data_IF_145584477547
#
_entry.id   IF_145584477547
#
_cell.length_a   1.000
_cell.length_b   1.000
_cell.length_c   1.000
_cell.angle_alpha   90.00
_cell.angle_beta   90.00
_cell.angle_gamma   90.00
#
_symmetry.space_group_name_H-M   'P 1'
#
loop_
_entity.id
_entity.type
_entity.pdbx_description
1 polymer ?
#
# COMPACT_ATOMS: atom_id res chain seq x y z
N UNK A 1 14.04 32.18 13.68
CA UNK A 1 13.86 30.56 14.32
C UNK A 1 13.00 30.31 13.11
N UNK A 2 13.22 29.58 12.30
CA UNK A 2 13.04 28.76 11.38
C UNK A 2 12.20 28.00 11.76
N UNK A 3 11.38 27.37 11.55
CA UNK A 3 10.60 25.98 11.68
C UNK A 3 11.05 25.02 10.48
N UNK A 4 12.14 24.28 10.71
CA UNK A 4 11.82 23.38 9.60
C UNK A 4 10.66 22.40 9.91
N UNK A 5 10.18 22.69 8.89
CA UNK A 5 9.09 21.53 8.82
C UNK A 5 9.92 20.36 8.78
N UNK A 6 10.16 19.16 9.33
CA UNK A 6 10.13 18.20 8.93
C UNK A 6 9.51 17.32 7.81
N UNK A 7 10.40 17.35 6.76
CA UNK A 7 10.29 16.83 5.57
C UNK A 7 9.41 15.20 5.97
N UNK A 8 7.66 15.53 6.21
CA UNK A 8 6.62 14.54 5.86
C UNK A 8 6.99 14.10 5.44
N UNK A 9 7.25 12.53 4.82
CA UNK A 9 6.74 11.99 3.65
C UNK A 9 4.91 11.83 3.11
N UNK A 10 5.03 12.72 1.96
CA UNK A 10 3.56 12.58 1.46
C UNK A 10 2.52 11.66 1.24
N UNK A 11 3.48 10.03 1.59
CA UNK A 11 2.88 9.43 1.12
C UNK A 11 2.30 8.04 2.62
N UNK A 12 2.89 8.71 4.08
CA UNK A 12 2.66 8.23 5.13
C UNK A 12 1.89 9.61 5.93
N UNK A 13 2.00 10.57 5.71
CA UNK A 13 1.33 11.32 6.21
C UNK A 13 -0.18 11.17 6.93
N UNK A 14 -0.42 10.62 8.43
CA UNK A 14 -1.19 10.12 8.69
C UNK A 14 -2.75 10.97 8.56
N UNK A 15 -3.54 10.88 7.79
CA UNK A 15 -4.44 11.85 7.73
C UNK A 15 -4.84 11.80 8.81
N UNK A 16 -5.03 13.26 9.30
CA UNK A 16 -5.55 13.81 10.86
C UNK A 16 -6.62 13.63 10.18
N UNK A 17 -7.22 12.79 11.29
CA UNK A 17 -8.65 12.67 11.74
C UNK A 17 -9.37 14.20 11.35
N UNK A 18 -10.55 13.92 9.93
CA UNK A 18 -11.00 14.92 9.70
C UNK A 18 -11.14 16.40 10.70
N UNK A 19 -10.06 17.59 10.56
CA UNK A 19 -10.60 18.58 11.62
C UNK A 19 -11.65 19.12 10.70
N UNK A 20 -12.76 18.62 11.52
CA UNK A 20 -13.88 19.73 11.17
C UNK A 20 -13.28 21.13 11.16
N UNK A 21 -13.10 21.85 10.51
CA UNK A 21 -13.23 22.88 9.93
C UNK A 21 -14.64 23.85 10.48
N UNK A 22 -15.02 23.49 11.50
CA UNK A 22 -15.65 24.26 12.09
C UNK A 22 -15.28 25.65 12.09
N UNK A 23 -15.84 26.15 10.66
CA UNK A 23 -16.09 27.51 9.88
C UNK A 23 -16.38 28.05 11.42
N UNK A 24 -15.90 29.02 12.21
CA UNK A 24 -16.44 30.02 12.89
C UNK A 24 -16.94 31.03 12.41
N UNK A 25 -18.00 30.69 11.68
CA UNK A 25 -18.88 31.74 11.74
C UNK A 25 -19.30 32.65 13.11
N UNK A 26 -18.71 33.58 12.85
CA UNK A 26 -18.55 34.34 14.44
C UNK A 26 -20.17 33.86 15.17
N UNK A 27 -19.90 33.54 16.62
CA UNK A 27 -21.32 33.01 17.19
C UNK A 27 -22.82 33.97 16.52
N UNK A 28 -23.45 33.70 16.02
CA UNK A 28 -24.59 34.41 15.75
C UNK A 28 -25.59 35.20 16.83
N UNK A 29 -24.37 36.14 17.31
CA UNK A 29 -25.36 36.01 18.65
C UNK A 29 -26.42 36.46 18.37
N UNK A 30 -27.02 37.20 17.21
CA UNK A 30 -28.52 37.84 16.98
C UNK A 30 -29.19 36.86 16.77
N UNK A 31 -28.72 35.54 16.15
CA UNK A 31 -29.47 34.41 16.33
C UNK A 31 -29.81 33.74 17.67
N UNK A 32 -29.31 33.71 18.32
CA UNK A 32 -29.08 33.50 19.93
C UNK A 32 -30.38 34.32 20.74
N UNK A 33 -29.62 35.33 20.33
CA UNK A 33 -31.12 36.88 21.09
C UNK A 33 -32.05 36.87 20.36
N UNK A 34 -32.27 36.38 19.35
CA UNK A 34 -33.39 36.65 18.21
C UNK A 34 -34.30 35.43 19.45
N UNK A 35 -33.75 34.26 19.11
CA UNK A 35 -34.64 32.96 19.73
C UNK A 35 -34.73 33.03 21.23
N UNK A 36 -33.74 33.97 22.14
CA UNK A 36 -33.91 33.95 23.38
C UNK A 36 -35.05 34.88 23.58
N UNK A 37 -35.40 36.37 22.60
CA UNK A 37 -35.93 37.20 22.59
C UNK A 37 -37.95 36.55 22.35
N UNK A 38 -37.55 35.84 21.41
CA UNK A 38 -38.98 34.99 20.76
C UNK A 38 -39.26 34.17 21.78
N UNK A 39 -38.40 33.25 22.82
CA UNK A 39 -38.57 32.27 23.93
C UNK A 39 -39.54 33.12 24.81
N UNK A 40 -39.07 34.35 25.34
CA UNK A 40 -39.41 34.95 26.16
C UNK A 40 -40.67 36.20 26.04
N UNK A 41 -40.83 36.60 24.69
CA UNK A 41 -41.90 37.19 24.35
C UNK A 41 -43.10 35.76 24.10
N UNK A 42 -42.92 34.59 23.67
CA UNK A 42 -44.36 33.30 23.77
C UNK A 42 -44.54 33.08 25.54
N UNK A 43 -43.10 33.05 26.11
CA UNK A 43 -43.44 33.06 27.60
C UNK A 43 -44.82 33.80 28.01
N UNK A 44 -44.41 35.40 27.87
CA UNK A 44 -44.78 36.57 28.53
C UNK A 44 -46.30 36.56 27.90
N UNK A 45 -46.59 36.22 26.46
CA UNK A 45 -47.89 35.93 25.96
C UNK A 45 -48.49 35.04 25.86
N UNK A 46 -48.23 33.50 26.10
CA UNK A 46 -48.94 32.32 27.31
C UNK A 46 -48.74 32.94 28.60
N UNK A 47 -48.52 33.53 29.77
CA UNK A 47 -49.02 34.27 30.69
C UNK A 47 -49.84 35.27 30.55
N UNK A 48 -50.12 35.93 29.40
CA UNK A 48 -51.03 37.04 29.57
C UNK A 48 -52.60 36.13 28.79
N UNK A 49 -52.43 35.75 28.30
CA UNK A 49 -53.47 34.07 27.58
C UNK A 49 -54.23 33.67 28.69
N UNK A 50 -53.31 32.75 29.77
CA UNK A 50 -53.77 32.43 30.71
C UNK A 50 -54.32 33.19 32.07
N UNK A 51 -53.23 34.26 32.39
CA UNK A 51 -54.44 35.33 33.07
C UNK A 51 -55.41 35.97 32.41
N UNK A 52 -55.75 36.02 31.56
CA UNK A 52 -57.19 36.60 30.91
C UNK A 52 -58.19 35.73 30.78
N UNK A 53 -57.82 34.68 30.37
CA UNK A 53 -58.26 33.02 30.47
C UNK A 53 -59.19 33.13 32.07
N UNK A 54 -58.30 33.29 33.28
CA UNK A 54 -58.54 33.06 34.29
C UNK A 54 -59.33 34.29 35.01
N UNK A 55 -59.31 35.58 34.69
CA UNK A 55 -60.34 36.61 34.87
C UNK A 55 -60.99 36.82 34.16
N UNK A 56 -62.07 36.32 33.80
CA UNK A 56 -62.92 36.74 32.27
C UNK A 56 -63.89 37.94 32.37
N UNK A 57 -63.95 38.53 33.73
CA UNK A 57 -65.24 39.56 34.20
C UNK A 57 -64.78 41.29 34.31
N UNK A 58 -63.84 41.34 33.46
CA UNK A 58 -63.08 42.80 33.50
C UNK A 58 -63.55 42.53 31.45
N UNK A 59 -64.35 43.40 30.92
CA UNK A 59 -63.98 43.76 29.90
C UNK A 59 -64.33 42.74 28.45
N UNK A 60 -65.68 41.51 28.55
CA UNK A 60 -65.29 40.37 27.78
C UNK A 60 -64.86 40.56 25.79
N UNK A 61 -65.54 41.62 25.46
CA UNK A 61 -64.83 41.86 24.08
C UNK A 61 -63.56 42.46 24.12
N UNK A 62 -63.10 43.03 24.88
CA UNK A 62 -61.83 43.47 24.57
C UNK A 62 -60.53 42.67 24.91
N UNK A 63 -60.79 41.68 26.21
CA UNK A 63 -60.10 40.36 26.27
C UNK A 63 -60.08 39.26 25.19
N UNK A 64 -61.22 39.28 24.76
CA UNK A 64 -61.39 38.45 23.54
C UNK A 64 -60.53 38.80 22.00
N UNK A 65 -60.35 40.12 21.80
CA UNK A 65 -59.59 40.63 20.83
C UNK A 65 -57.72 40.51 21.47
N UNK A 66 -58.03 40.76 22.55
CA UNK A 66 -56.57 40.55 23.18
C UNK A 66 -55.74 39.39 23.00
N UNK A 67 -57.03 38.50 23.52
CA UNK A 67 -56.57 36.68 23.46
C UNK A 67 -56.31 36.27 21.91
N UNK A 68 -56.64 37.29 20.67
CA UNK A 68 -56.49 36.73 19.40
C UNK A 68 -55.31 37.35 18.89
N UNK A 69 -55.35 38.27 19.13
CA UNK A 69 -53.90 39.46 19.11
C UNK A 69 -52.80 38.40 19.68
N UNK A 70 -52.37 38.29 20.91
CA UNK A 70 -51.55 37.39 21.54
C UNK A 70 -51.29 35.99 20.91
N UNK A 71 -52.12 35.06 20.49
CA UNK A 71 -52.41 34.01 19.79
C UNK A 71 -51.88 33.99 18.56
N UNK A 72 -52.23 35.17 18.03
CA UNK A 72 -51.15 35.24 16.25
C UNK A 72 -50.07 35.86 16.85
N UNK A 73 -49.56 36.70 17.69
CA UNK A 73 -48.11 36.54 18.00
C UNK A 73 -47.33 35.96 18.12
N UNK A 74 -48.28 34.84 19.18
CA UNK A 74 -47.46 33.32 19.45
C UNK A 74 -47.13 32.52 18.51
N UNK A 75 -48.20 32.21 17.81
CA UNK A 75 -48.22 31.77 16.32
C UNK A 75 -46.75 32.41 15.28
N UNK A 76 -46.85 33.55 14.89
CA UNK A 76 -45.29 34.40 14.76
C UNK A 76 -44.43 34.10 15.26
N UNK A 77 -44.31 34.22 16.50
CA UNK A 77 -42.68 34.19 17.26
C UNK A 77 -42.62 31.98 17.01
N UNK A 78 -43.20 31.34 17.18
CA UNK A 78 -42.94 29.97 17.02
C UNK A 78 -42.79 29.50 15.79
N UNK A 79 -43.13 30.24 14.59
CA UNK A 79 -42.81 29.70 13.28
C UNK A 79 -40.91 30.27 13.21
N UNK A 80 -41.02 31.72 13.48
CA UNK A 80 -39.85 32.45 13.80
C UNK A 80 -38.55 31.39 14.03
N UNK A 81 -39.14 31.10 15.48
CA UNK A 81 -38.19 29.97 16.52
C UNK A 81 -37.78 28.35 15.42
N UNK A 82 -39.13 28.23 14.97
CA UNK A 82 -38.63 26.76 13.68
C UNK A 82 -37.77 27.25 13.09
N UNK A 83 -37.81 28.14 12.16
CA UNK A 83 -36.91 28.90 11.01
C UNK A 83 -35.41 29.05 11.60
N UNK A 84 -35.53 29.55 12.96
CA UNK A 84 -33.88 29.23 13.13
C UNK A 84 -33.21 28.39 13.83
N UNK A 85 -34.25 27.53 14.03
CA UNK A 85 -33.70 26.36 14.82
C UNK A 85 -33.33 25.28 13.51
N UNK A 86 -33.97 25.57 12.12
CA UNK A 86 -33.99 24.64 10.72
C UNK A 86 -32.79 25.41 10.07
N UNK A 87 -32.45 26.92 9.82
CA UNK A 87 -31.37 27.47 9.36
C UNK A 87 -29.97 27.45 9.96
N UNK A 88 -30.15 27.01 11.45
CA UNK A 88 -29.09 26.87 12.11
C UNK A 88 -28.39 25.42 11.93
N UNK A 89 -29.05 24.56 12.21
CA UNK A 89 -29.28 23.40 12.10
C UNK A 89 -28.20 22.82 10.41
N UNK A 90 -28.46 23.57 9.74
CA UNK A 90 -28.47 23.68 7.67
C UNK A 90 -27.00 24.19 7.77
N UNK A 91 -27.17 25.69 8.11
CA UNK A 91 -25.39 25.96 8.59
C UNK A 91 -24.95 24.96 8.79
N UNK A 92 -24.77 24.40 10.55
CA UNK A 92 -24.08 23.42 11.19
C UNK A 92 -23.40 22.09 9.85
N UNK A 93 -24.69 21.99 9.24
CA UNK A 93 -24.23 20.72 7.61
C UNK A 93 -23.48 21.70 6.88
N UNK A 94 -23.58 22.48 6.50
CA UNK A 94 -22.95 23.45 5.51
C UNK A 94 -21.25 23.41 5.84
N UNK A 95 -21.33 23.69 7.39
CA UNK A 95 -20.28 24.13 7.84
C UNK A 95 -18.58 22.62 8.02
N UNK A 96 -19.83 21.21 7.97
CA UNK A 96 -19.09 20.30 8.56
C UNK A 96 -18.35 19.93 6.66
N UNK A 97 -18.85 20.16 5.65
CA UNK A 97 -18.66 19.95 3.85
C UNK A 97 -17.16 20.11 3.38
N UNK A 98 -16.29 21.61 3.96
CA UNK A 98 -15.42 21.98 4.00
C UNK A 98 -14.35 20.74 4.84
N UNK A 99 -14.66 20.32 5.33
CA UNK A 99 -13.60 19.82 6.37
C UNK A 99 -13.44 18.33 5.51
N UNK A 100 -14.40 17.57 5.11
CA UNK A 100 -14.77 16.44 4.24
C UNK A 100 -14.66 16.78 3.14
N UNK A 101 -13.99 17.77 2.48
CA UNK A 101 -13.51 18.29 0.97
C UNK A 101 -12.36 18.45 1.25
N UNK A 102 -11.64 18.67 2.30
CA UNK A 102 -10.26 18.93 2.75
C UNK A 102 -9.48 17.22 2.86
N UNK A 103 -10.37 16.88 3.55
CA UNK A 103 -9.77 15.33 3.65
C UNK A 103 -9.92 14.09 2.58
N UNK A 104 -11.19 14.37 1.62
CA UNK A 104 -11.11 13.88 0.36
C UNK A 104 -9.87 14.13 -0.73
N UNK A 105 -9.65 15.63 -0.29
CA UNK A 105 -8.51 16.41 -1.49
C UNK A 105 -6.94 15.80 -1.49
N UNK A 106 -6.88 15.41 0.38
CA UNK A 106 -5.83 15.41 0.68
C UNK A 106 -5.67 13.39 0.75
N UNK A 107 -6.60 12.94 0.00
CA UNK A 107 -7.32 11.54 -0.29
C UNK A 107 -6.27 11.22 -1.45
N UNK A 108 -7.36 12.47 -2.09
CA UNK A 108 -7.26 12.40 -3.64
C UNK A 108 -5.68 12.04 -4.11
N UNK A 109 -4.91 13.59 -3.37
CA UNK A 109 -3.88 14.02 -4.13
C UNK A 109 -2.56 12.52 -3.29
N UNK A 110 -3.01 11.96 -2.27
CA UNK A 110 -1.72 11.15 -1.75
C UNK A 110 -2.19 9.59 -2.74
N UNK A 111 -3.18 9.35 -3.47
CA UNK A 111 -3.59 8.34 -4.41
C UNK A 111 -2.86 8.71 -5.79
N UNK A 112 -2.87 9.83 -6.11
CA UNK A 112 -2.46 10.78 -7.57
C UNK A 112 -1.03 10.34 -7.31
N UNK A 113 -0.41 10.38 -6.20
CA UNK A 113 1.07 10.66 -5.60
C UNK A 113 1.81 9.07 -6.20
N UNK A 114 1.20 8.01 -5.01
CA UNK A 114 0.96 6.78 -5.23
C UNK A 114 0.65 6.11 -6.83
N UNK A 115 -0.38 6.72 -7.77
CA UNK A 115 -0.40 6.05 -8.98
C UNK A 115 0.61 6.35 -9.93
N UNK A 116 1.30 7.54 -9.57
CA UNK A 116 2.51 8.31 -10.60
C UNK A 116 3.67 7.38 -10.29
N UNK A 117 4.14 6.98 -9.25
CA UNK A 117 4.86 6.25 -8.72
C UNK A 117 4.64 4.93 -9.21
N UNK A 118 4.05 4.08 -8.90
CA UNK A 118 3.52 2.91 -9.99
C UNK A 118 3.45 3.34 -11.38
N UNK A 119 3.30 4.08 -12.03
CA UNK A 119 3.77 4.68 -13.42
C UNK A 119 5.30 4.37 -13.37
N UNK A 120 5.51 5.52 -13.10
CA UNK A 120 7.42 5.63 -13.30
C UNK A 120 7.74 4.57 -13.08
N UNK A 121 7.81 3.50 -11.67
CA UNK A 121 8.36 2.93 -11.54
C UNK A 121 8.53 1.30 -12.75
N UNK A 122 6.72 1.29 -12.96
CA UNK A 122 6.25 0.15 -14.31
C UNK A 122 6.93 0.71 -15.59
N UNK A 123 7.12 2.02 -15.86
CA UNK A 123 7.48 2.12 -16.87
C UNK A 123 8.97 2.24 -16.95
N UNK A 124 9.73 2.64 -16.37
CA UNK A 124 11.31 2.43 -16.15
C UNK A 124 11.64 0.79 -16.15
N UNK A 125 10.85 -0.41 -15.34
CA UNK A 125 10.86 -1.36 -15.31
C UNK A 125 10.60 -2.19 -16.78
N UNK A 126 9.56 -2.16 -17.41
CA UNK A 126 9.38 -2.55 -18.65
C UNK A 126 10.23 -1.92 -19.55
N UNK A 127 10.64 -0.42 -19.66
CA UNK A 127 11.50 0.00 -20.37
C UNK A 127 12.95 -1.09 -20.33
N UNK A 128 13.62 -1.46 -19.59
CA UNK A 128 14.38 -2.23 -19.33
C UNK A 128 14.40 -3.80 -19.29
N UNK A 129 13.49 -4.10 -19.21
CA UNK A 129 12.92 -5.44 -19.87
C UNK A 129 12.72 -5.23 -21.07
N UNK A 130 11.79 -4.63 -22.10
CA UNK A 130 12.13 -4.83 -23.27
C UNK A 130 13.39 -4.55 -23.90
N UNK A 131 14.25 -3.59 -23.43
CA UNK A 131 15.51 -3.39 -23.73
C UNK A 131 16.27 -4.91 -23.92
N UNK A 132 16.25 -5.61 -22.82
CA UNK A 132 16.75 -6.98 -22.47
C UNK A 132 16.24 -8.52 -23.07
N UNK A 133 14.99 -7.88 -23.41
CA UNK A 133 14.30 -8.97 -24.02
C UNK A 133 14.87 -9.35 -25.80
N UNK A 134 14.54 -8.14 -26.24
CA UNK A 134 14.88 -7.76 -27.74
C UNK A 134 16.71 -8.41 -27.82
N UNK A 135 17.44 -7.84 -26.62
CA UNK A 135 18.94 -8.69 -26.70
C UNK A 135 18.70 -10.18 -26.23
N UNK A 136 18.10 -10.60 -25.73
CA UNK A 136 18.63 -11.87 -25.42
C UNK A 136 17.79 -13.05 -26.92
N UNK A 137 16.73 -12.25 -27.05
CA UNK A 137 16.36 -12.75 -28.31
C UNK A 137 16.68 -12.75 -29.51
N UNK A 138 18.12 -11.97 -30.13
CA UNK A 138 18.65 -11.77 -31.06
C UNK A 138 19.53 -12.89 -30.94
N UNK A 139 20.54 -12.87 -29.46
CA UNK A 139 21.04 -13.84 -29.20
C UNK A 139 20.86 -15.29 -29.57
N UNK A 140 19.73 -15.56 -29.03
CA UNK A 140 18.72 -16.94 -28.48
C UNK A 140 18.44 -17.70 -30.12
N UNK A 141 18.14 -16.62 -30.98
CA UNK A 141 18.04 -17.18 -32.77
C UNK A 141 19.37 -16.97 -33.49
N UNK A 142 20.23 -17.08 -32.94
CA UNK A 142 21.64 -17.06 -33.61
C UNK A 142 21.75 -18.51 -33.70
N UNK A 143 22.50 -19.11 -34.95
CA UNK A 143 23.07 -20.32 -34.93
C UNK A 143 24.10 -20.49 -34.24
N UNK A 144 24.41 -21.47 -33.31
CA UNK A 144 25.24 -21.51 -32.66
C UNK A 144 26.80 -21.41 -32.95
N UNK A 145 27.31 -22.03 -34.36
CA UNK A 145 28.75 -21.26 -34.86
C UNK A 145 28.94 -19.93 -35.31
N UNK A 146 27.84 -19.18 -35.42
CA UNK A 146 27.89 -17.68 -35.74
C UNK A 146 28.01 -17.21 -34.18
N UNK A 147 27.70 -17.64 -33.50
CA UNK A 147 27.52 -16.74 -31.79
C UNK A 147 29.14 -16.71 -30.69
N UNK A 148 29.59 -15.73 -30.48
CA UNK A 148 30.56 -15.69 -30.20
C UNK A 148 30.66 -15.04 -28.64
N UNK A 149 31.47 -15.92 -28.08
CA UNK A 149 31.67 -15.62 -26.73
C UNK A 149 31.24 -14.33 -26.04
N UNK A 150 31.80 -13.38 -26.28
CA UNK A 150 31.89 -11.94 -26.03
C UNK A 150 30.32 -11.49 -25.97
N UNK A 151 29.46 -11.87 -26.83
CA UNK A 151 28.13 -11.98 -26.71
C UNK A 151 27.36 -12.23 -25.74
N UNK A 152 27.44 -13.80 -25.77
CA UNK A 152 27.24 -14.11 -24.34
C UNK A 152 27.44 -13.78 -22.93
N UNK A 153 28.69 -13.11 -22.77
CA UNK A 153 29.44 -12.56 -21.73
C UNK A 153 28.87 -10.89 -21.46
N UNK A 154 28.46 -10.62 -22.64
CA UNK A 154 27.65 -9.11 -22.48
C UNK A 154 26.34 -9.41 -22.20
N UNK A 155 25.24 -10.50 -22.52
CA UNK A 155 24.06 -10.97 -22.54
C UNK A 155 23.91 -11.29 -21.14
N UNK A 156 25.01 -11.80 -20.68
CA UNK A 156 25.33 -11.94 -18.89
C UNK A 156 25.02 -10.95 -18.29
N UNK A 157 26.08 -10.25 -18.73
CA UNK A 157 26.75 -8.63 -17.90
C UNK A 157 25.24 -8.06 -18.05
N UNK A 158 24.19 -8.13 -18.84
CA UNK A 158 23.51 -6.58 -19.46
C UNK A 158 22.45 -7.12 -18.47
N UNK A 159 21.97 -8.60 -18.26
CA UNK A 159 21.02 -9.34 -17.44
C UNK A 159 21.15 -9.03 -15.85
N UNK A 160 22.69 -9.05 -15.69
CA UNK A 160 22.33 -8.71 -14.22
C UNK A 160 22.54 -7.02 -14.27
N UNK A 161 22.73 -6.19 -15.12
CA UNK A 161 22.28 -4.76 -14.86
C UNK A 161 20.59 -4.56 -14.63
N UNK A 162 19.99 -5.32 -15.63
CA UNK A 162 18.64 -5.34 -15.68
C UNK A 162 17.97 -5.75 -13.83
N UNK A 163 18.47 -6.71 -12.97
CA UNK A 163 18.24 -7.32 -11.65
C UNK A 163 18.63 -6.18 -11.07
N UNK A 164 19.57 -5.11 -11.01
CA UNK A 164 20.27 -3.61 -10.39
C UNK A 164 19.11 -2.78 -10.77
N UNK A 165 18.71 -2.75 -11.88
CA UNK A 165 17.76 -1.57 -12.38
C UNK A 165 16.49 -1.57 -11.47
N UNK A 166 15.57 -3.17 -11.68
CA UNK A 166 14.34 -3.19 -11.29
C UNK A 166 14.55 -3.52 -10.12
N UNK A 167 16.18 -3.87 -9.24
CA UNK A 167 15.69 -4.20 -7.63
C UNK A 167 15.72 -2.76 -7.06
N UNK A 168 16.35 -2.10 -7.64
CA UNK A 168 16.65 -0.43 -7.02
C UNK A 168 15.13 0.02 -7.32
N UNK A 169 14.40 0.08 -8.55
CA UNK A 169 13.51 1.10 -8.92
C UNK A 169 12.32 0.41 -7.41
N UNK A 170 12.05 -1.20 -7.37
CA UNK A 170 11.33 -1.71 -6.97
C UNK A 170 11.50 -1.26 -5.25
N UNK A 171 12.66 -1.12 -5.00
CA UNK A 171 13.17 -0.44 -3.86
C UNK A 171 12.94 1.02 -3.35
N UNK A 172 13.24 1.91 -4.21
CA UNK A 172 12.72 3.22 -4.03
C UNK A 172 10.99 3.55 -3.94
N UNK A 173 10.63 2.25 -4.70
CA UNK A 173 9.28 2.97 -4.75
C UNK A 173 8.49 2.25 -3.55
N UNK A 174 8.67 1.10 -3.03
CA UNK A 174 8.45 0.48 -1.74
C UNK A 174 8.94 1.15 -0.41
N UNK A 175 10.30 1.85 -0.42
CA UNK A 175 10.49 3.17 0.49
C UNK A 175 9.79 3.84 0.40
N UNK A 176 9.32 4.62 -0.59
CA UNK A 176 8.60 5.86 -0.75
C UNK A 176 7.28 5.44 -0.02
N UNK A 177 6.66 4.48 -0.66
CA UNK A 177 4.75 4.71 -0.19
C UNK A 177 4.62 3.85 1.46
N UNK A 178 5.77 2.79 1.35
CA UNK A 178 5.50 2.61 3.15
C UNK A 178 5.92 3.39 4.14
N UNK A 179 6.87 4.81 3.95
CA UNK A 179 7.39 5.65 4.60
C UNK A 179 8.37 4.89 5.06
N UNK A 180 9.36 3.83 5.11
CA UNK A 180 10.72 3.00 5.48
C UNK A 180 11.29 2.46 4.64
N UNK A 181 12.73 2.02 4.87
CA UNK A 181 13.88 1.70 4.22
C UNK A 181 13.13 0.16 3.65
N UNK A 182 12.98 -0.66 2.32
CA UNK A 182 12.24 -1.32 2.23
C UNK A 182 13.96 -1.89 2.06
N UNK A 183 13.95 -3.63 1.80
CA UNK A 183 15.07 -4.29 1.10
C UNK A 183 13.94 -5.24 -0.18
N UNK A 184 15.16 -5.61 -1.38
CA UNK A 184 14.29 -6.29 -2.38
C UNK A 184 15.44 -7.28 -2.71
N UNK A 185 14.83 -9.09 -2.48
CA UNK A 185 15.48 -9.89 -2.90
C UNK A 185 14.85 -10.79 -4.02
N UNK A 186 15.57 -11.14 -4.90
CA UNK A 186 15.28 -12.66 -5.84
C UNK A 186 15.85 -13.47 -5.55
N UNK A 187 14.96 -14.65 -4.95
CA UNK A 187 15.55 -16.01 -4.39
C UNK A 187 15.20 -17.40 -5.51
N UNK A 188 16.23 -18.02 -5.94
CA UNK A 188 16.34 -19.01 -7.17
C UNK A 188 15.51 -20.00 -6.14
N UNK A 189 14.57 -21.32 -6.78
CA UNK A 189 14.56 -22.70 -6.58
C UNK A 189 15.91 -23.48 -7.29
N UNK A 190 16.43 -24.11 -6.91
CA UNK A 190 17.52 -25.42 -7.30
C UNK A 190 16.76 -26.96 -7.58
N UNK A 191 16.05 -27.53 -8.14
CA UNK A 191 15.83 -28.52 -8.14
C UNK A 191 16.73 -29.73 -8.01
N UNK A 192 17.57 -30.04 -7.35
CA UNK A 192 18.64 -31.00 -7.11
C UNK A 192 18.60 -32.37 -7.87
N UNK A 193 18.71 -32.75 -8.95
CA UNK A 193 18.48 -33.72 -9.68
C UNK A 193 18.99 -35.17 -8.83
N UNK A 194 19.83 -34.83 -7.55
CA UNK A 194 21.29 -36.00 -7.64
C UNK A 194 20.51 -36.40 -6.16
N UNK A 195 19.95 -35.65 -5.24
CA UNK A 195 19.45 -36.08 -3.74
C UNK A 195 18.43 -37.03 -3.47
N UNK A 196 18.23 -38.66 -3.02
CA UNK A 196 16.73 -39.15 -3.11
C UNK A 196 15.79 -38.51 -1.82
N UNK A 197 15.75 -37.16 -1.63
CA UNK A 197 15.23 -36.50 -0.86
C UNK A 197 15.05 -35.44 -1.50
N UNK A 198 13.62 -35.13 -2.42
CA UNK A 198 13.08 -34.39 -3.50
C UNK A 198 12.76 -32.66 -3.03
N UNK A 199 13.30 -32.64 -1.37
CA UNK A 199 13.33 -31.23 -1.43
C UNK A 199 13.69 -30.01 -2.15
N UNK A 200 13.07 -29.05 -2.77
CA UNK A 200 13.90 -27.89 -3.74
C UNK A 200 14.31 -26.99 -2.47
N UNK A 201 15.96 -26.46 -2.95
CA UNK A 201 16.16 -25.95 -2.10
C UNK A 201 16.44 -24.18 -2.62
N UNK A 202 16.38 -23.40 -1.71
CA UNK A 202 16.23 -21.85 -1.95
C UNK A 202 17.59 -20.81 -1.68
N UNK A 203 17.78 -20.42 -2.97
CA UNK A 203 18.99 -19.49 -2.36
C UNK A 203 18.41 -18.08 -2.73
N UNK A 204 19.04 -17.04 -1.99
CA UNK A 204 19.05 -15.47 -2.50
C UNK A 204 20.44 -15.62 -3.51
N UNK A 205 19.45 -15.53 -5.08
CA UNK A 205 20.20 -15.11 -6.54
C UNK A 205 20.84 -13.68 -6.04
N UNK A 206 19.73 -12.87 -6.34
CA UNK A 206 20.07 -11.33 -5.74
C UNK A 206 19.36 -10.43 -4.67
N UNK A 207 20.03 -9.39 -4.18
CA UNK A 207 19.52 -8.77 -3.57
C UNK A 207 19.94 -7.23 -3.88
N UNK A 208 19.02 -5.96 -3.68
CA UNK A 208 19.15 -4.84 -3.95
C UNK A 208 20.67 -4.20 -3.68
N UNK A 209 21.24 -3.31 -4.04
CA UNK A 209 22.27 -3.11 -4.09
C UNK A 209 22.44 -1.86 -3.05
N UNK A 210 21.68 -1.24 -2.14
CA UNK A 210 21.06 -0.05 -1.87
C UNK A 210 21.24 -1.00 -0.07
N UNK A 211 20.88 -2.11 0.34
CA UNK A 211 21.07 -2.50 1.12
C UNK A 211 21.93 -3.83 1.41
N UNK A 212 22.48 -4.50 0.40
CA UNK A 212 23.52 -4.93 0.14
C UNK A 212 25.30 -4.77 1.54
N UNK A 213 25.49 -3.42 1.56
CA UNK A 213 26.28 -3.35 2.84
C UNK A 213 25.74 -4.11 4.55
N UNK A 214 24.63 -3.64 4.26
CA UNK A 214 24.26 -4.15 5.88
C UNK A 214 24.11 -5.55 6.35
N UNK A 215 24.10 -6.10 4.79
CA UNK A 215 23.54 -7.89 5.43
C UNK A 215 24.90 -8.53 4.21
N UNK A 216 25.85 -8.09 3.78
CA UNK A 216 26.71 -8.74 3.30
C UNK A 216 27.13 -10.33 3.61
N UNK A 217 27.36 -9.65 5.11
CA UNK A 217 28.17 -10.95 6.36
C UNK A 217 26.90 -12.07 6.45
N UNK A 218 26.00 -11.48 6.85
CA UNK A 218 24.57 -12.43 6.57
C UNK A 218 24.29 -13.40 5.41
N UNK A 219 24.74 -12.51 4.16
CA UNK A 219 23.45 -13.39 2.94
C UNK A 219 25.45 -14.47 2.31
N UNK A 220 26.32 -13.98 2.76
CA UNK A 220 27.72 -14.95 2.50
C UNK A 220 27.72 -15.93 3.88
N UNK A 221 26.72 -16.09 4.64
CA UNK A 221 26.71 -17.43 5.83
C UNK A 221 25.37 -18.25 5.41
N UNK A 222 24.56 -17.58 4.19
CA UNK A 222 23.35 -18.28 4.55
C UNK A 222 23.32 -18.92 3.62
N UNK A 223 23.64 -20.77 3.40
CA UNK A 223 23.90 -21.35 2.73
C UNK A 223 22.17 -21.61 2.14
N UNK A 224 22.55 -22.41 0.89
CA UNK A 224 20.64 -22.93 0.62
C UNK A 224 19.76 -23.68 1.68
N UNK A 225 18.62 -23.05 1.76
CA UNK A 225 17.76 -23.40 3.01
C UNK A 225 16.60 -24.49 2.11
N UNK A 226 15.85 -25.15 2.68
CA UNK A 226 14.65 -25.92 2.56
C UNK A 226 13.37 -24.80 2.05
N UNK A 227 12.53 -25.53 1.06
CA UNK A 227 11.76 -24.73 1.22
C UNK A 227 10.61 -24.55 2.54
N UNK A 228 10.90 -25.83 3.19
CA UNK A 228 9.77 -26.20 4.61
C UNK A 228 10.61 -25.06 5.76
N UNK A 229 11.87 -25.06 5.59
CA UNK A 229 12.38 -24.15 6.84
C UNK A 229 11.68 -22.78 6.91
N UNK A 230 10.94 -22.26 5.76
CA UNK A 230 11.08 -21.22 5.67
C UNK A 230 9.05 -20.69 5.47
N UNK A 231 8.16 -20.41 6.71
CA UNK A 231 6.55 -20.47 6.36
C UNK A 231 6.52 -19.76 5.02
N UNK A 232 6.96 -18.57 4.60
CA UNK A 232 6.91 -17.87 3.24
C UNK A 232 6.99 -18.89 2.02
N UNK A 233 7.76 -19.92 1.85
CA UNK A 233 8.53 -20.23 0.70
C UNK A 233 6.99 -21.70 1.40
N UNK A 234 7.12 -22.47 2.35
CA UNK A 234 6.37 -23.39 2.23
C UNK A 234 4.68 -22.58 2.32
N UNK A 235 4.11 -21.95 2.27
CA UNK A 235 2.79 -21.45 1.59
C UNK A 235 2.80 -21.17 0.49
N UNK A 236 3.76 -20.66 -0.05
CA UNK A 236 3.07 -20.35 -1.49
C UNK A 236 3.46 -21.80 -2.44
N UNK A 237 4.49 -22.20 -1.86
CA UNK A 237 4.71 -24.12 -2.33
C UNK A 237 4.23 -25.09 -2.16
N UNK A 238 2.45 -24.76 -1.19
CA UNK A 238 1.85 -25.99 -0.87
C UNK A 238 0.89 -26.17 -1.85
N UNK A 239 0.93 -27.61 -2.70
CA UNK A 239 -0.46 -27.31 -3.73
C UNK A 239 -1.48 -28.04 -3.31
N UNK A 240 -1.99 -27.66 -1.76
CA UNK A 240 -3.41 -27.35 -1.10
C UNK A 240 -4.07 -26.21 -1.05
N UNK A 241 -3.17 -25.18 -1.05
CA UNK A 241 -3.21 -23.66 -0.91
C UNK A 241 -3.17 -23.33 -2.30
N UNK A 242 -4.47 -22.43 -2.70
CA UNK A 242 -4.18 -21.75 -3.99
C UNK A 242 -3.71 -20.54 -3.55
N UNK A 243 -3.21 -20.22 -2.72
CA UNK A 243 -2.81 -19.23 -2.20
C UNK A 243 -0.89 -18.53 -2.87
N UNK A 244 -1.32 -17.60 -3.82
CA UNK A 244 0.06 -17.68 -4.90
C UNK A 244 0.76 -16.17 -4.12
N UNK A 245 0.83 -15.94 -2.66
CA UNK A 245 1.69 -15.33 -2.09
C UNK A 245 1.57 -15.16 -0.46
N UNK A 246 2.74 -14.75 0.00
CA UNK A 246 3.06 -14.31 1.67
C UNK A 246 3.07 -13.14 1.47
N UNK A 247 2.19 -13.02 2.95
CA UNK A 247 2.26 -10.92 3.35
C UNK A 247 1.68 -10.87 4.59
N UNK A 248 2.57 -10.05 5.19
CA UNK A 248 2.70 -10.14 7.13
C UNK A 248 3.10 -8.70 6.80
N UNK A 249 2.24 -7.69 7.62
CA UNK A 249 2.93 -6.57 8.37
C UNK A 249 3.65 -6.27 9.69
N UNK A 250 3.14 -7.25 10.22
CA UNK A 250 3.92 -7.73 11.89
C UNK A 250 4.34 -9.31 12.06
N UNK A 251 5.41 -9.84 11.59
CA UNK A 251 6.13 -11.16 11.62
C UNK A 251 6.62 -11.31 13.05
N UNK A 252 6.91 -10.30 13.88
CA UNK A 252 7.18 -10.46 15.43
C UNK A 252 5.76 -11.49 15.80
N UNK A 253 4.24 -10.84 15.56
CA UNK A 253 3.02 -11.57 16.08
C UNK A 253 3.19 -12.96 16.00
N UNK A 254 3.43 -13.31 14.40
CA UNK A 254 3.57 -14.75 13.89
C UNK A 254 4.49 -15.87 14.68
N UNK A 255 5.68 -14.83 15.07
CA UNK A 255 6.61 -15.51 15.26
C UNK A 255 6.35 -16.00 16.77
N UNK A 256 6.14 -14.81 17.59
CA UNK A 256 5.92 -15.22 19.09
C UNK A 256 4.84 -16.34 19.46
N UNK A 257 3.72 -16.70 17.93
CA UNK A 257 2.82 -17.50 18.19
C UNK A 257 3.20 -18.68 17.67
N UNK A 258 4.31 -18.93 17.48
CA UNK A 258 4.85 -19.94 16.43
C UNK A 258 4.36 -20.41 14.96
N UNK A 259 4.08 -19.41 14.46
CA UNK A 259 3.50 -19.48 13.38
C UNK A 259 3.97 -19.32 12.05
N UNK A 260 5.44 -18.57 12.25
CA UNK A 260 6.56 -18.10 11.29
C UNK A 260 7.81 -18.87 11.93
N UNK A 261 8.58 -19.16 10.29
CA UNK A 261 9.68 -19.92 10.73
C UNK A 261 10.34 -19.76 9.66
N UNK A 262 11.95 -19.03 9.92
CA UNK A 262 12.84 -18.34 9.00
C UNK A 262 14.35 -19.07 9.13
N UNK A 263 14.96 -19.40 8.29
CA UNK A 263 15.71 -20.62 8.79
C UNK A 263 17.30 -19.31 9.30
N UNK A 264 17.03 -17.88 9.36
CA UNK A 264 17.94 -16.80 9.76
C UNK A 264 17.40 -16.70 10.93
N UNK A 265 18.01 -17.19 12.25
CA UNK A 265 17.33 -17.00 13.45
C UNK A 265 17.33 -15.93 13.77
N UNK A 266 18.10 -15.06 13.52
CA UNK A 266 18.16 -13.04 13.38
C UNK A 266 17.34 -12.47 12.12
N UNK A 267 16.68 -13.18 11.63
CA UNK A 267 15.55 -12.51 10.49
C UNK A 267 15.21 -10.78 10.89
N UNK A 268 14.44 -11.33 12.50
CA UNK A 268 13.83 -10.31 13.43
C UNK A 268 15.03 -8.64 13.31
N UNK A 269 15.92 -8.81 13.60
CA UNK A 269 16.98 -8.04 13.02
C UNK A 269 17.25 -6.86 12.16
N UNK A 270 16.35 -7.21 10.99
CA UNK A 270 16.26 -7.16 9.76
C UNK A 270 14.93 -5.91 9.08
N UNK A 271 14.23 -7.14 9.29
CA UNK A 271 13.07 -6.29 9.32
C UNK A 271 11.43 -7.33 9.84
N UNK A 272 10.62 -6.67 9.85
CA UNK A 272 9.48 -7.17 10.89
C UNK A 272 8.23 -7.28 9.91
N UNK A 273 8.20 -6.99 8.38
CA UNK A 273 7.09 -7.10 7.80
C UNK A 273 7.83 -7.93 6.27
N UNK A 274 6.91 -8.59 5.43
CA UNK A 274 7.50 -9.31 4.62
C UNK A 274 6.33 -8.91 3.38
N UNK A 275 6.65 -9.19 2.29
CA UNK A 275 5.65 -9.30 0.93
C UNK A 275 6.28 -10.35 -0.08
N UNK A 276 5.92 -11.58 -0.02
CA UNK A 276 6.71 -12.41 -0.60
C UNK A 276 5.77 -12.98 -2.22
N UNK A 277 6.71 -13.11 -3.31
CA UNK A 277 5.42 -13.33 -4.26
C UNK A 277 6.58 -14.42 -5.08
N UNK A 278 5.98 -15.87 -5.56
CA UNK A 278 6.64 -16.39 -6.58
C UNK A 278 6.65 -16.07 -7.75
N UNK A 279 8.22 -16.27 -8.03
CA UNK A 279 8.47 -15.79 -9.84
C UNK A 279 7.94 -17.31 -10.20
N UNK A 280 6.36 -17.22 -11.10
CA UNK A 280 5.93 -18.36 -11.74
C UNK A 280 4.91 -18.34 -12.96
N UNK A 281 4.83 -19.32 -13.60
CA UNK A 281 4.18 -19.37 -14.68
C UNK A 281 2.91 -20.17 -14.88
N UNK A 282 1.42 -19.76 -14.59
CA UNK A 282 0.87 -21.38 -14.68
C UNK A 282 0.22 -21.90 -16.05
N UNK A 283 0.77 -23.19 -16.20
CA UNK A 283 0.78 -23.99 -17.72
C UNK A 283 -0.24 -24.26 -17.19
N UNK A 284 -1.50 -24.65 -18.39
CA UNK A 284 -2.42 -25.46 -17.97
C UNK A 284 -3.61 -24.87 -17.23
N UNK A 285 -4.49 -26.26 -16.86
CA UNK A 285 -5.28 -25.50 -16.11
C UNK A 285 -5.07 -25.62 -14.31
N UNK A 286 -4.14 -26.01 -13.99
CA UNK A 286 -4.17 -26.52 -12.35
C UNK A 286 -2.45 -26.43 -12.31
N UNK A 287 -1.77 -26.47 -13.83
CA UNK A 287 -0.21 -26.42 -12.93
C UNK A 287 0.49 -25.47 -13.01
N UNK A 288 1.40 -25.35 -12.00
CA UNK A 288 2.23 -24.24 -11.72
C UNK A 288 4.02 -24.22 -12.01
N UNK A 289 4.36 -23.87 -12.37
CA UNK A 289 6.37 -23.68 -12.52
C UNK A 289 6.56 -22.36 -11.42
N UNK A 290 7.28 -22.77 -10.25
CA UNK A 290 7.79 -21.72 -9.41
C UNK A 290 9.17 -21.43 -9.88
N UNK A 291 10.06 -20.73 -10.08
CA UNK A 291 11.56 -20.72 -10.53
C UNK A 291 12.15 -19.85 -9.31
N UNK A 292 11.23 -19.28 -8.35
CA UNK A 292 11.79 -18.65 -7.33
C UNK A 292 11.01 -17.90 -6.69
N UNK A 293 11.30 -17.11 -5.94
CA UNK A 293 10.69 -15.55 -5.05
C UNK A 293 11.34 -14.51 -5.47
N UNK A 294 10.38 -13.38 -5.29
CA UNK A 294 11.06 -11.99 -5.21
C UNK A 294 10.00 -11.57 -4.25
N UNK A 295 11.13 -11.06 -2.99
CA UNK A 295 10.15 -10.45 -2.00
C UNK A 295 10.64 -8.81 -1.39
N UNK A 296 10.39 -8.56 -0.58
CA UNK A 296 9.60 -6.99 -0.11
C UNK A 296 9.99 -7.35 1.27
N UNK A 297 11.25 -6.47 1.88
CA UNK A 297 11.41 -6.79 3.75
C UNK A 297 11.10 -5.07 4.04
N UNK A 298 10.47 -4.59 5.11
CA UNK A 298 10.73 -3.84 5.86
C UNK A 298 10.55 -3.55 7.54
N UNK A 299 10.89 -2.50 8.33
CA UNK A 299 10.47 -2.87 9.30
C UNK A 299 9.11 -2.43 10.12
N UNK A 300 8.06 -1.42 9.26
CA UNK A 300 7.41 -0.45 9.92
C UNK A 300 6.02 -1.33 9.11
N UNK A 301 6.08 -1.97 8.10
CA UNK A 301 4.92 -2.77 7.22
C UNK A 301 4.39 -1.65 6.69
N UNK A 302 3.15 -1.70 6.08
CA UNK A 302 2.25 -1.40 4.55
C UNK A 302 2.39 -2.19 3.46
N UNK A 303 2.98 -3.79 3.74
CA UNK A 303 3.36 -4.38 2.76
C UNK A 303 1.82 -5.15 2.77
N UNK A 304 1.35 -5.25 3.25
CA UNK A 304 -0.07 -6.40 3.67
C UNK A 304 -1.39 -5.41 2.44
N UNK A 305 -0.47 -4.27 1.34
CA UNK A 305 -1.81 -4.22 0.95
C UNK A 305 -2.27 -4.73 -0.78
N UNK A 306 -3.76 -5.12 -1.19
CA UNK A 306 -3.45 -5.30 -2.39
C UNK A 306 -3.28 -4.92 -3.56
N UNK A 307 -2.61 -3.62 -3.18
CA UNK A 307 -2.18 -2.73 -4.64
C UNK A 307 -0.85 -3.12 -4.43
N UNK A 308 -0.06 -3.29 -3.49
CA UNK A 308 1.07 -3.91 -3.47
C UNK A 308 1.40 -5.35 -3.67
N UNK A 309 0.81 -6.51 -3.18
CA UNK A 309 0.38 -7.69 -3.67
C UNK A 309 0.58 -7.58 -5.40
N UNK A 310 -0.09 -7.35 -6.04
CA UNK A 310 -0.50 -7.37 -7.63
C UNK A 310 0.44 -6.48 -8.20
N UNK A 311 0.95 -5.37 -7.54
CA UNK A 311 2.13 -4.65 -8.15
C UNK A 311 3.57 -5.56 -8.19
N UNK A 312 3.72 -6.60 -6.79
CA UNK A 312 4.72 -7.11 -7.18
C UNK A 312 4.55 -8.43 -7.91
N UNK A 313 3.52 -9.23 -7.89
CA UNK A 313 3.08 -9.77 -9.18
C UNK A 313 3.22 -9.60 -10.75
N UNK A 314 2.91 -8.78 -10.87
CA UNK A 314 3.51 -7.84 -12.02
C UNK A 314 4.61 -7.85 -12.64
N UNK A 315 5.69 -7.91 -11.90
CA UNK A 315 7.05 -7.98 -11.75
C UNK A 315 7.61 -9.18 -11.17
N UNK A 316 7.08 -9.90 -10.57
CA UNK A 316 7.51 -11.12 -10.77
C UNK A 316 7.05 -12.19 -12.26
N UNK A 317 6.38 -11.46 -12.65
CA UNK A 317 6.31 -12.25 -14.31
C UNK A 317 6.97 -12.18 -14.80
N UNK A 318 7.27 -10.62 -15.02
CA UNK A 318 8.34 -9.89 -16.07
C UNK A 318 9.74 -11.09 -15.58
N UNK A 319 9.92 -10.74 -14.42
CA UNK A 319 11.46 -11.92 -13.73
C UNK A 319 11.00 -13.10 -14.92
N UNK A 320 9.89 -13.84 -14.51
CA UNK A 320 9.74 -15.00 -14.84
C UNK A 320 10.34 -14.67 -16.50
N UNK A 321 9.88 -14.23 -17.35
CA UNK A 321 10.15 -14.08 -18.47
C UNK A 321 11.87 -14.36 -19.16
N UNK A 322 12.13 -12.97 -17.89
CA UNK A 322 13.35 -12.32 -18.17
C UNK A 322 14.29 -13.80 -17.86
N UNK A 323 14.18 -14.62 -16.58
CA UNK A 323 14.69 -15.51 -15.95
C UNK A 323 14.45 -16.94 -17.13
N UNK A 324 13.26 -16.97 -17.87
CA UNK A 324 13.58 -18.32 -18.91
C UNK A 324 14.08 -17.74 -20.26
N UNK A 325 14.36 -16.66 -19.90
CA UNK A 325 15.31 -16.63 -21.68
C UNK A 325 16.71 -16.66 -20.75
N UNK A 326 17.38 -15.98 -19.57
CA UNK A 326 18.07 -16.54 -18.99
C UNK A 326 19.00 -17.78 -19.35
N UNK A 327 18.34 -18.83 -18.55
CA UNK A 327 18.15 -20.33 -18.82
C UNK A 327 18.91 -20.27 -20.29
N UNK A 328 17.65 -20.02 -21.52
CA UNK A 328 18.95 -20.44 -22.79
C UNK A 328 20.07 -20.19 -23.30
N UNK A 329 19.99 -18.73 -22.57
CA UNK A 329 21.60 -17.88 -22.79
C UNK A 329 22.82 -18.73 -22.38
N UNK A 330 22.54 -18.98 -20.65
CA UNK A 330 23.03 -19.76 -19.70
C UNK A 330 23.79 -21.43 -20.67
N UNK A 331 22.69 -22.06 -20.92
CA UNK A 331 22.69 -23.06 -22.12
C UNK A 331 24.00 -23.29 -23.11
N UNK A 332 23.42 -22.30 -23.62
CA UNK A 332 24.20 -21.92 -24.88
C UNK A 332 25.86 -21.57 -24.25
N UNK A 333 25.72 -20.63 -23.13
CA UNK A 333 27.16 -20.68 -22.38
C UNK A 333 27.90 -21.71 -22.32
N UNK A 334 26.90 -22.73 -21.63
CA UNK A 334 27.57 -24.17 -21.41
C UNK A 334 28.50 -24.73 -22.23
N UNK A 335 27.43 -24.99 -23.61
CA UNK A 335 27.65 -25.74 -24.87
C UNK A 335 28.78 -25.25 -25.49
N UNK A 336 29.30 -24.20 -25.27
CA UNK A 336 30.15 -23.52 -25.76
C UNK A 336 31.48 -23.50 -24.43
N UNK A 337 31.47 -23.89 -23.31
CA UNK A 337 32.08 -24.45 -22.50
C UNK A 337 32.71 -23.06 -21.56
N UNK A 338 31.73 -21.83 -21.61
CA UNK A 338 31.99 -20.43 -21.02
C UNK A 338 31.85 -20.40 -19.69
N UNK A 339 33.48 -20.12 -19.33
CA UNK A 339 33.59 -20.16 -17.24
C UNK A 339 33.50 -18.81 -17.19
N UNK A 340 32.70 -18.58 -16.34
CA UNK A 340 32.18 -17.45 -15.86
C UNK A 340 31.76 -17.55 -14.28
N UNK A 341 32.11 -16.50 -13.38
CA UNK A 341 31.67 -16.57 -12.10
C UNK A 341 29.88 -16.33 -11.89
N UNK A 342 29.53 -16.05 -13.01
CA UNK A 342 28.04 -15.53 -12.86
C UNK A 342 27.09 -16.57 -13.18
N UNK A 343 27.58 -17.55 -14.29
CA UNK A 343 27.03 -18.23 -14.85
C UNK A 343 26.93 -19.77 -13.53
N UNK A 344 28.37 -19.50 -12.56
CA UNK A 344 28.79 -20.66 -11.92
C UNK A 344 27.47 -20.45 -10.26
N UNK A 345 27.42 -18.65 -10.00
CA UNK A 345 26.77 -18.39 -9.17
C UNK A 345 24.86 -18.62 -9.51
N UNK A 346 24.71 -19.02 -10.34
CA UNK A 346 23.24 -18.90 -11.19
C UNK A 346 23.07 -20.79 -10.93
N UNK A 347 23.93 -21.62 -11.68
CA UNK A 347 23.82 -23.06 -12.24
C UNK A 347 24.72 -24.01 -10.94
N UNK A 348 25.95 -23.23 -10.30
CA UNK A 348 26.69 -24.05 -9.28
C UNK A 348 25.83 -23.38 -7.79
N UNK A 349 25.65 -24.41 -6.75
CA UNK A 349 24.72 -23.94 -5.66
C UNK A 349 25.44 -24.82 -4.47
N UNK A 350 26.91 -25.51 -4.95
CA UNK A 350 27.52 -26.37 -4.05
C UNK A 350 28.43 -25.56 -3.36
#
# INVERSE_FOLDING_TARGET
>A
MSFYKKNRNPYTRKLKKPRYFTIHTPVDIWSHIYGLSSSIGLIITIGIIVYNYINPNENKDFNYILTILVFLLASVLFMFLISVIYYSNRLKKYSQIPADYSFLKEQTERHDIILNQICECSHIVTHYYRNLDFMLQDIIDKDEDVLKEDELISAINKFDYFLINITTNLQSYFSQITDDNCSITIKLLNFNDSIEENEPLVRTYFRDPVNFKKRRNSDSICSPCSVNDNTAFSIIMDSNYQNIYFSEDRLPDLYENHQYKNPNLDWHKYYHSTLVVPISIVTGKDSRIVLGFLSVDNFKGGLATNSNKEYLFFIADLLYLAFSKFNDIIELAKLKNLKNEKIDRYTNWN
#
